data_IF_874469364837
#
_entry.id   IF_874469364837
#
_cell.length_a   1.000
_cell.length_b   1.000
_cell.length_c   1.000
_cell.angle_alpha   90.00
_cell.angle_beta   90.00
_cell.angle_gamma   90.00
#
_symmetry.space_group_name_H-M   'P 1'
#
loop_
_entity.id
_entity.type
_entity.pdbx_description
1 polymer ?
#
# COMPACT_ATOMS: atom_id res chain seq x y z
N UNK A 1 48.06 7.52 8.01
CA UNK A 1 47.67 7.82 6.80
C UNK A 1 47.76 9.14 5.95
N UNK A 2 47.71 8.39 4.98
CA UNK A 2 47.77 9.59 3.53
C UNK A 2 46.88 11.09 3.63
N UNK A 3 47.25 12.48 4.03
CA UNK A 3 46.10 13.26 4.08
C UNK A 3 45.58 13.66 2.57
N UNK A 4 46.30 13.07 1.97
CA UNK A 4 45.71 13.43 0.32
C UNK A 4 44.63 11.85 0.16
N UNK A 5 44.51 11.18 0.45
CA UNK A 5 43.92 9.95 0.27
C UNK A 5 42.67 10.19 1.09
N UNK A 6 42.55 10.75 2.45
CA UNK A 6 41.48 10.82 3.38
C UNK A 6 40.41 11.64 2.38
N UNK A 7 41.23 13.02 2.00
CA UNK A 7 40.67 14.01 1.16
C UNK A 7 40.33 13.31 -0.20
N UNK A 8 40.81 12.27 -0.64
CA UNK A 8 39.83 11.66 -2.33
C UNK A 8 38.63 10.98 -1.91
N UNK A 9 39.00 10.24 -0.65
CA UNK A 9 38.43 9.30 -0.14
C UNK A 9 36.80 10.15 0.48
N UNK A 10 37.02 11.32 1.19
CA UNK A 10 35.88 12.33 1.37
C UNK A 10 34.96 12.88 0.09
N UNK A 11 35.82 12.97 -0.78
CA UNK A 11 35.21 13.61 -2.43
C UNK A 11 34.29 12.44 -2.80
N UNK A 12 35.30 11.04 -2.83
CA UNK A 12 33.90 9.91 -3.09
C UNK A 12 33.10 9.98 -2.45
N UNK A 13 33.05 9.73 -0.90
CA UNK A 13 31.96 9.66 -0.36
C UNK A 13 30.74 10.72 -0.53
N UNK A 14 31.76 11.82 -0.22
CA UNK A 14 30.22 12.72 -0.86
C UNK A 14 29.50 13.14 -2.29
N UNK A 15 30.79 12.54 -3.26
CA UNK A 15 29.69 12.39 -4.68
C UNK A 15 28.78 11.29 -4.15
N UNK A 16 28.70 10.31 -3.76
CA UNK A 16 28.34 9.07 -3.25
C UNK A 16 26.85 9.36 -2.77
N UNK A 17 26.79 10.08 -1.42
CA UNK A 17 25.77 10.50 -0.63
C UNK A 17 25.13 11.28 -1.08
N UNK A 18 25.31 12.47 -2.49
CA UNK A 18 24.97 13.21 -3.46
C UNK A 18 23.90 12.27 -4.61
N UNK A 19 23.92 10.87 -4.43
CA UNK A 19 24.02 10.37 -5.79
C UNK A 19 22.83 9.42 -4.85
N UNK A 20 22.51 8.75 -3.75
CA UNK A 20 21.82 8.17 -2.64
C UNK A 20 20.46 8.66 -2.36
N UNK A 21 19.75 7.68 -3.04
CA UNK A 21 17.81 8.67 -3.04
C UNK A 21 17.75 8.82 -1.26
N UNK A 22 17.29 9.50 -0.52
CA UNK A 22 17.05 10.01 0.91
C UNK A 22 16.13 8.50 1.28
N UNK A 23 16.31 7.95 2.97
CA UNK A 23 16.19 6.83 3.25
C UNK A 23 14.74 7.20 3.27
N UNK A 24 13.94 5.50 3.05
CA UNK A 24 12.84 5.27 3.44
C UNK A 24 11.97 5.93 4.84
N UNK A 25 11.40 6.33 4.34
CA UNK A 25 10.57 6.78 5.83
C UNK A 25 8.75 6.80 5.78
N UNK A 26 8.34 6.48 7.07
CA UNK A 26 7.10 5.95 7.52
C UNK A 26 6.36 7.37 7.29
N UNK A 27 6.70 8.38 6.95
CA UNK A 27 6.29 10.05 7.40
C UNK A 27 5.16 9.75 6.11
N UNK A 28 3.90 10.35 6.70
CA UNK A 28 2.93 10.50 5.69
C UNK A 28 1.96 9.72 5.84
N UNK A 29 2.37 8.01 6.49
CA UNK A 29 1.68 7.01 5.51
C UNK A 29 0.40 7.41 6.39
N UNK A 30 -0.20 8.22 8.04
CA UNK A 30 -0.96 8.56 8.44
C UNK A 30 -1.96 9.67 7.58
N UNK A 31 -1.63 9.69 6.16
CA UNK A 31 -2.51 10.86 5.99
C UNK A 31 -3.75 10.06 4.96
N UNK A 32 -3.33 9.61 4.77
CA UNK A 32 -4.47 8.51 3.92
C UNK A 32 -4.86 6.88 4.01
N UNK A 33 -6.06 6.55 3.55
CA UNK A 33 -6.06 5.11 3.86
C UNK A 33 -5.47 4.15 2.88
N UNK A 34 -4.90 4.59 1.60
CA UNK A 34 -4.52 4.05 0.29
C UNK A 34 -3.62 4.56 -0.23
N UNK A 35 -2.86 3.87 -1.00
CA UNK A 35 -1.46 4.77 -1.64
C UNK A 35 -1.31 3.80 -2.85
N UNK A 36 -1.13 4.99 -3.89
CA UNK A 36 -0.62 3.92 -5.25
C UNK A 36 1.41 3.81 -5.07
N UNK A 37 1.69 2.54 -5.31
CA UNK A 37 3.38 2.75 -5.42
C UNK A 37 3.62 2.84 -6.65
N UNK A 38 4.82 4.04 -6.49
CA UNK A 38 5.47 3.80 -7.64
C UNK A 38 7.06 3.82 -7.23
N UNK A 39 6.93 2.48 -8.10
CA UNK A 39 8.83 1.56 -7.62
C UNK A 39 10.05 2.31 -8.41
N UNK A 40 9.39 3.79 -9.42
CA UNK A 40 10.73 4.37 -10.23
C UNK A 40 10.99 5.22 -9.50
N UNK A 41 10.01 5.79 -8.52
CA UNK A 41 10.47 6.44 -7.42
C UNK A 41 11.16 6.33 -6.61
N UNK A 42 10.82 5.07 -5.83
CA UNK A 42 10.59 4.50 -4.97
C UNK A 42 9.85 5.29 -3.26
N UNK A 43 8.59 5.53 -3.98
CA UNK A 43 7.96 6.29 -2.96
C UNK A 43 5.74 6.10 -3.06
N UNK A 44 5.44 6.57 -2.18
CA UNK A 44 4.07 5.89 -1.88
C UNK A 44 3.16 7.34 -2.50
N UNK A 45 2.46 7.25 -3.28
CA UNK A 45 1.71 8.75 -3.60
C UNK A 45 0.62 8.46 -2.91
N UNK A 46 -0.76 8.97 -1.65
CA UNK A 46 -1.58 9.21 -0.97
C UNK A 46 -2.67 9.17 -2.54
N UNK A 47 -3.72 8.56 -1.79
CA UNK A 47 -5.16 8.07 -2.67
C UNK A 47 -6.26 9.15 -2.36
N UNK A 48 -6.18 10.14 -2.39
CA UNK A 48 -7.32 10.98 -1.66
C UNK A 48 -9.18 10.55 -1.81
N UNK A 49 -8.96 9.98 -2.52
CA UNK A 49 -10.50 9.43 -2.71
C UNK A 49 -10.83 8.16 -3.70
N UNK A 50 -10.59 6.47 -2.86
CA UNK A 50 -10.93 5.70 -3.67
C UNK A 50 -11.92 5.04 -3.75
N UNK A 51 -11.94 4.96 -5.38
CA UNK A 51 -13.16 4.70 -6.01
C UNK A 51 -13.67 3.42 -5.51
N UNK A 52 -15.04 3.51 -4.26
CA UNK A 52 -15.77 2.37 -4.03
C UNK A 52 -17.05 2.30 -4.20
N UNK A 53 -17.60 1.27 -4.29
CA UNK A 53 -18.84 1.15 -3.75
C UNK A 53 -19.32 1.01 -2.38
N UNK A 54 -20.48 0.88 -1.95
CA UNK A 54 -21.28 0.60 -0.50
C UNK A 54 -21.50 -1.12 -0.69
N UNK A 55 -20.36 -1.45 0.44
CA UNK A 55 -20.51 -3.06 0.14
C UNK A 55 -21.82 -3.80 0.52
N UNK A 56 -22.91 -2.84 0.72
CA UNK A 56 -24.04 -3.28 1.07
C UNK A 56 -24.85 -3.48 -0.88
N UNK A 57 -24.37 -2.93 -1.65
CA UNK A 57 -24.56 -2.93 -2.89
C UNK A 57 -24.00 -4.20 -4.07
N UNK A 58 -23.08 -4.96 -2.97
CA UNK A 58 -22.85 -6.06 -3.56
C UNK A 58 -23.27 -6.74 -3.62
N UNK A 59 -24.85 -7.42 -4.42
CA UNK A 59 -25.68 -7.84 -4.00
C UNK A 59 -25.33 -9.46 -5.33
N UNK A 60 -25.40 -10.37 -4.56
CA UNK A 60 -25.50 -11.74 -5.37
C UNK A 60 -24.02 -12.30 -4.89
N UNK A 61 -23.25 -11.88 -3.91
CA UNK A 61 -21.92 -11.63 -3.50
C UNK A 61 -21.96 -12.37 -2.29
N UNK A 62 -23.06 -12.14 -1.32
CA UNK A 62 -23.04 -12.14 0.24
C UNK A 62 -21.85 -12.76 0.61
N UNK A 63 -21.96 -13.99 0.30
CA UNK A 63 -20.49 -14.94 1.14
C UNK A 63 -19.29 -14.81 1.18
N UNK A 64 -19.29 -13.98 -0.36
CA UNK A 64 -17.57 -14.34 -1.14
C UNK A 64 -17.61 -12.45 -0.02
N UNK A 65 -18.55 -11.63 -0.16
CA UNK A 65 -18.49 -10.45 0.51
C UNK A 65 -18.57 -10.50 2.37
N UNK A 66 -18.51 -11.15 3.16
CA UNK A 66 -18.74 -11.68 4.43
C UNK A 66 -16.92 -12.07 4.47
N UNK A 67 -16.71 -12.94 3.73
CA UNK A 67 -15.10 -13.77 3.69
C UNK A 67 -14.18 -12.83 3.60
N UNK A 68 -14.20 -11.92 2.65
CA UNK A 68 -13.33 -10.91 2.29
C UNK A 68 -13.22 -9.89 3.18
N UNK A 69 -14.25 -9.38 3.68
CA UNK A 69 -14.43 -8.43 4.93
C UNK A 69 -13.66 -8.71 6.31
N UNK A 70 -14.57 -10.11 6.38
CA UNK A 70 -14.03 -10.74 7.78
C UNK A 70 -12.30 -10.51 7.72
N UNK A 71 -11.67 -11.55 6.54
CA UNK A 71 -10.65 -11.43 6.52
C UNK A 71 -9.72 -10.13 6.77
N UNK A 72 -10.09 -8.87 5.86
CA UNK A 72 -9.17 -7.86 6.11
C UNK A 72 -9.70 -6.90 7.36
N UNK A 73 -10.59 -7.41 7.98
CA UNK A 73 -10.61 -6.73 9.38
C UNK A 73 -9.89 -7.40 10.42
N UNK A 74 -9.92 -8.61 10.34
CA UNK A 74 -8.82 -9.61 10.84
C UNK A 74 -7.23 -8.67 10.89
N UNK A 75 -6.98 -8.68 9.41
CA UNK A 75 -5.53 -8.14 8.92
C UNK A 75 -5.42 -6.54 9.72
N UNK A 76 -6.55 -6.21 9.31
CA UNK A 76 -6.26 -4.62 9.83
C UNK A 76 -6.09 -4.43 10.83
N UNK A 77 -6.57 -5.47 12.20
CA UNK A 77 -6.60 -5.58 13.64
C UNK A 77 -5.37 -6.38 13.58
N UNK A 78 -4.59 -6.68 13.38
CA UNK A 78 -3.49 -7.45 13.82
C UNK A 78 -3.25 -8.86 14.15
N UNK A 79 -4.46 -9.23 13.73
CA UNK A 79 -4.64 -10.72 13.68
C UNK A 79 -4.17 -11.73 12.52
N UNK A 80 -4.76 -13.19 12.41
CA UNK A 80 -3.97 -13.96 11.29
C UNK A 80 -5.45 -13.78 10.51
N UNK A 81 -4.89 -13.78 8.88
CA UNK A 81 -5.43 -13.35 7.96
C UNK A 81 -4.76 -14.08 6.66
N UNK A 82 -5.43 -14.67 5.65
CA UNK A 82 -5.63 -15.52 4.71
C UNK A 82 -5.33 -14.32 3.32
N UNK A 83 -3.96 -14.93 2.87
CA UNK A 83 -4.33 -14.45 1.26
C UNK A 83 -5.39 -14.54 0.39
N UNK A 84 -6.14 -14.23 -0.26
CA UNK A 84 -7.25 -14.34 -1.29
C UNK A 84 -7.29 -14.25 -2.59
N UNK A 85 -6.88 -15.36 -2.91
CA UNK A 85 -7.16 -15.03 -4.62
C UNK A 85 -8.77 -14.58 -5.39
N UNK A 86 -8.98 -13.64 -5.76
CA UNK A 86 -10.32 -13.78 -6.50
C UNK A 86 -10.03 -13.52 -8.17
N UNK A 87 -10.66 -14.32 -8.54
CA UNK A 87 -11.07 -14.54 -9.88
C UNK A 87 -12.05 -14.53 -10.71
N UNK A 88 -12.30 -14.93 -12.40
CA UNK A 88 -13.70 -15.21 -12.94
C UNK A 88 -13.35 -13.46 -13.78
N UNK A 89 -14.19 -13.37 -15.05
CA UNK A 89 -14.51 -12.89 -16.04
C UNK A 89 -14.15 -11.19 -15.87
N UNK A 90 -14.23 -10.38 -16.70
CA UNK A 90 -13.87 -8.97 -16.64
C UNK A 90 -15.28 -8.40 -16.19
N UNK A 91 -15.82 -7.37 -15.24
CA UNK A 91 -16.65 -6.51 -15.17
C UNK A 91 -17.51 -7.61 -14.18
N UNK A 92 -17.05 -9.00 -13.63
CA UNK A 92 -17.97 -9.68 -12.31
C UNK A 92 -17.41 -8.85 -11.00
N UNK A 93 -17.18 -7.68 -10.77
CA UNK A 93 -16.85 -7.11 -9.87
C UNK A 93 -16.23 -7.42 -8.97
N UNK A 94 -14.84 -8.17 -9.28
CA UNK A 94 -13.62 -8.78 -8.42
C UNK A 94 -12.82 -7.31 -7.78
N UNK A 95 -13.18 -6.32 -8.43
CA UNK A 95 -12.02 -5.13 -8.09
C UNK A 95 -12.96 -3.96 -7.25
N UNK A 96 -14.49 -4.42 -7.37
CA UNK A 96 -15.36 -3.58 -6.73
C UNK A 96 -15.13 -4.14 -5.35
N UNK A 97 -15.47 -5.24 -4.85
CA UNK A 97 -15.20 -6.12 -3.51
C UNK A 97 -13.98 -5.89 -3.07
N UNK A 98 -13.01 -5.82 -3.26
CA UNK A 98 -11.75 -4.98 -2.63
C UNK A 98 -11.66 -3.89 -1.87
N UNK A 99 -12.33 -2.91 -2.93
CA UNK A 99 -12.44 -1.60 -2.21
C UNK A 99 -13.58 -1.66 -1.77
N UNK A 100 -14.71 -1.82 -1.75
CA UNK A 100 -15.63 -1.79 -0.69
C UNK A 100 -15.27 -2.64 0.75
N UNK A 101 -14.54 -3.70 0.66
CA UNK A 101 -13.93 -4.27 1.76
C UNK A 101 -13.11 -2.98 2.75
N UNK A 102 -12.04 -2.83 1.52
CA UNK A 102 -11.09 -1.60 2.13
C UNK A 102 -11.76 -0.32 2.85
N UNK A 103 -12.58 -0.18 2.39
CA UNK A 103 -13.97 1.05 2.70
C UNK A 103 -14.37 1.15 3.83
N UNK A 104 -15.04 0.00 3.93
CA UNK A 104 -15.73 -0.86 5.27
C UNK A 104 -14.87 -0.85 6.19
N UNK A 105 -13.66 -1.41 6.13
CA UNK A 105 -12.44 -1.62 6.75
C UNK A 105 -11.98 -0.32 7.56
N UNK A 106 -12.37 0.46 6.89
CA UNK A 106 -11.66 1.91 7.21
C UNK A 106 -12.48 3.09 8.48
N UNK A 107 -13.88 2.25 8.22
CA UNK A 107 -14.64 2.80 9.02
C UNK A 107 -15.68 2.58 10.44
N UNK A 108 -14.55 1.11 10.56
CA UNK A 108 -15.11 0.23 11.59
C UNK A 108 -13.33 0.13 13.00
#
# INVERSE_FOLDING_TARGET
MDPALLSLLDRIASALERLSPAPATLAGLDSADAFVWHPERGCLAPVAQVAHVAIDLLQGVEAQRRLILDNTLHFARGLPANNAMLWGARGMGKSSLVKAAHAQANLV
#
